data_IF_419464049743
#
_entry.id   IF_419464049743
#
_cell.length_a   1.000
_cell.length_b   1.000
_cell.length_c   1.000
_cell.angle_alpha   90.00
_cell.angle_beta   90.00
_cell.angle_gamma   90.00
#
_symmetry.space_group_name_H-M   'P 1'
#
loop_
_entity.id
_entity.type
_entity.pdbx_description
1 polymer ?
#
# COMPACT_ATOMS: atom_id res chain seq x y z
N UNK A 1 21.44 -8.96 25.47
CA UNK A 1 22.65 -9.15 24.51
C UNK A 1 22.35 -8.92 23.24
N UNK A 2 23.04 -7.71 22.68
CA UNK A 2 23.03 -7.38 20.77
C UNK A 2 23.58 -8.77 20.30
N UNK A 3 22.95 -9.55 19.41
CA UNK A 3 23.52 -10.59 18.31
C UNK A 3 23.25 -9.91 17.10
N UNK A 4 23.91 -10.49 16.31
CA UNK A 4 24.23 -9.59 14.85
C UNK A 4 23.51 -11.08 14.49
N UNK A 5 22.70 -10.77 13.74
CA UNK A 5 21.99 -12.24 13.11
C UNK A 5 22.80 -12.38 11.28
N UNK A 6 22.95 -13.19 10.67
CA UNK A 6 23.47 -12.94 9.46
C UNK A 6 22.55 -13.89 8.75
N UNK A 7 22.21 -13.56 7.55
CA UNK A 7 21.52 -13.83 6.70
C UNK A 7 21.74 -14.61 5.85
N UNK A 8 21.53 -16.08 5.79
CA UNK A 8 21.58 -17.13 5.55
C UNK A 8 20.98 -17.61 3.71
N UNK A 9 20.26 -16.73 3.13
CA UNK A 9 19.87 -16.19 2.15
C UNK A 9 18.01 -17.21 2.03
N UNK A 10 17.57 -16.88 1.51
CA UNK A 10 15.93 -16.88 1.01
C UNK A 10 15.21 -16.70 2.35
N UNK A 11 15.80 -15.25 2.97
CA UNK A 11 14.93 -14.41 3.97
C UNK A 11 15.40 -14.97 5.18
N UNK A 12 15.96 -16.04 5.54
CA UNK A 12 16.17 -17.22 6.68
C UNK A 12 17.43 -16.13 7.54
N UNK A 13 17.50 -15.90 8.44
CA UNK A 13 18.60 -15.19 9.63
C UNK A 13 18.71 -15.99 10.82
N UNK A 14 19.96 -16.14 11.18
CA UNK A 14 20.75 -17.38 12.27
C UNK A 14 21.23 -15.98 12.91
N UNK A 15 21.06 -16.34 14.41
CA UNK A 15 21.78 -15.43 15.37
C UNK A 15 21.69 -16.67 16.70
N UNK A 16 22.64 -16.31 17.40
CA UNK A 16 23.13 -17.08 18.26
C UNK A 16 23.07 -16.83 19.94
N UNK A 17 21.82 -17.23 20.61
CA UNK A 17 21.51 -16.42 21.78
C UNK A 17 21.87 -17.57 22.98
N UNK A 18 22.71 -17.18 24.03
CA UNK A 18 22.38 -18.05 25.03
C UNK A 18 21.37 -17.82 25.91
N UNK A 19 20.37 -18.54 25.58
CA UNK A 19 18.65 -18.36 26.86
C UNK A 19 18.54 -19.38 27.36
N UNK A 20 17.49 -19.18 29.31
CA UNK A 20 17.93 -20.32 29.65
C UNK A 20 16.30 -21.48 29.17
N UNK A 21 16.70 -22.49 29.31
CA UNK A 21 15.39 -23.35 28.80
C UNK A 21 14.35 -22.92 29.79
N UNK A 22 12.87 -23.24 29.36
CA UNK A 22 11.88 -23.34 29.78
C UNK A 22 11.29 -21.70 30.16
N UNK A 23 12.53 -20.39 29.68
CA UNK A 23 11.99 -19.65 30.32
C UNK A 23 11.39 -18.97 29.09
N UNK A 24 9.98 -17.86 28.85
CA UNK A 24 9.25 -17.29 27.85
C UNK A 24 10.32 -15.72 27.46
N UNK A 25 10.69 -15.73 26.16
CA UNK A 25 11.31 -14.39 26.24
C UNK A 25 10.24 -13.45 25.20
N UNK A 26 10.59 -12.15 25.16
CA UNK A 26 9.56 -11.30 24.18
C UNK A 26 10.81 -11.08 23.14
N UNK A 27 10.40 -11.32 21.74
CA UNK A 27 11.06 -10.88 20.59
C UNK A 27 10.36 -9.60 20.24
N UNK A 28 11.32 -8.37 19.38
CA UNK A 28 10.91 -7.42 18.28
C UNK A 28 11.75 -7.66 17.22
N UNK A 29 11.21 -7.46 16.26
CA UNK A 29 11.87 -7.81 14.62
C UNK A 29 11.67 -6.51 13.65
N UNK A 30 12.26 -6.09 13.15
CA UNK A 30 12.15 -4.59 12.26
C UNK A 30 13.11 -5.05 11.38
N UNK A 31 12.55 -4.61 10.19
CA UNK A 31 13.20 -4.92 9.21
C UNK A 31 13.25 -3.47 8.11
N UNK A 32 13.93 -2.79 7.16
CA UNK A 32 13.71 -1.70 6.28
C UNK A 32 13.27 -0.37 7.16
N UNK A 33 13.90 0.06 8.91
CA UNK A 33 13.60 0.67 9.51
C UNK A 33 14.63 1.82 8.59
N UNK A 34 14.28 3.20 8.32
CA UNK A 34 15.05 4.35 7.93
C UNK A 34 16.12 4.91 9.13
N UNK A 35 15.48 4.75 9.89
CA UNK A 35 16.59 5.27 11.04
C UNK A 35 17.09 3.97 12.05
N UNK A 36 18.09 4.40 12.40
CA UNK A 36 19.18 3.24 13.26
C UNK A 36 18.30 2.82 14.47
N UNK A 37 17.88 2.15 14.92
CA UNK A 37 17.35 1.54 15.73
C UNK A 37 17.97 0.42 17.06
N UNK A 38 19.46 0.74 16.73
CA UNK A 38 19.95 0.00 17.65
C UNK A 38 20.45 0.23 18.99
N UNK A 39 20.77 1.86 19.01
CA UNK A 39 20.98 2.56 20.39
C UNK A 39 19.46 2.87 21.32
N UNK A 40 18.48 2.26 20.55
CA UNK A 40 17.32 2.82 21.46
C UNK A 40 16.95 1.52 22.28
N UNK A 41 16.61 1.66 23.75
CA UNK A 41 15.87 0.89 24.75
C UNK A 41 14.60 0.39 24.28
N UNK A 42 13.89 -0.36 24.88
CA UNK A 42 13.21 -0.74 24.46
C UNK A 42 11.53 0.34 24.55
N UNK A 43 11.88 0.82 25.79
CA UNK A 43 10.76 1.98 25.69
C UNK A 43 10.81 2.83 24.25
N UNK A 44 11.84 3.40 24.46
CA UNK A 44 12.53 4.14 22.84
C UNK A 44 11.67 3.28 21.77
N UNK A 45 12.69 2.17 21.92
CA UNK A 45 11.91 1.67 20.46
C UNK A 45 10.38 1.02 19.91
N UNK A 46 9.92 0.92 21.28
CA UNK A 46 8.47 1.11 21.40
C UNK A 46 7.83 2.22 20.51
N UNK A 47 8.36 3.33 21.50
CA UNK A 47 7.63 5.02 20.79
C UNK A 47 8.24 5.38 19.55
N UNK A 48 8.86 4.78 18.89
CA UNK A 48 9.59 4.63 17.69
C UNK A 48 8.79 5.06 16.29
N UNK A 49 8.55 6.21 15.65
CA UNK A 49 7.73 6.33 14.61
C UNK A 49 8.30 6.30 13.50
N UNK A 50 7.58 6.25 12.24
CA UNK A 50 8.58 6.32 10.65
C UNK A 50 7.73 7.11 9.93
N UNK A 51 8.46 8.25 9.28
CA UNK A 51 8.02 9.03 8.72
C UNK A 51 8.45 9.10 7.09
N UNK A 52 7.07 8.96 6.14
CA UNK A 52 7.78 8.48 4.54
C UNK A 52 7.25 9.77 3.82
N UNK A 53 7.11 10.41 3.40
CA UNK A 53 6.58 11.45 2.56
C UNK A 53 6.08 10.83 0.88
N UNK A 54 7.23 9.92 0.71
CA UNK A 54 7.28 9.45 -0.44
C UNK A 54 6.32 8.07 -0.30
N UNK A 55 6.07 7.46 0.48
CA UNK A 55 5.26 6.55 0.64
C UNK A 55 4.24 6.09 -0.34
N UNK A 56 3.62 7.59 -0.83
CA UNK A 56 2.98 7.02 -1.49
C UNK A 56 2.96 6.70 -3.78
N UNK A 57 4.51 7.17 -3.97
CA UNK A 57 5.23 6.76 -4.90
C UNK A 57 5.03 5.04 -4.82
N UNK A 58 4.71 5.01 -6.53
CA UNK A 58 5.23 3.35 -6.72
C UNK A 58 6.35 2.91 -7.14
N UNK A 59 7.04 1.40 -7.32
CA UNK A 59 7.85 0.87 -7.08
C UNK A 59 8.82 1.30 -8.75
N UNK A 60 7.63 1.49 -9.49
CA UNK A 60 8.22 2.15 -11.04
C UNK A 60 8.85 3.23 -11.10
N UNK A 61 8.66 4.31 -9.66
CA UNK A 61 8.87 5.99 -9.42
C UNK A 61 10.32 5.32 -8.41
N UNK A 62 10.37 4.40 -7.99
CA UNK A 62 11.56 4.72 -6.41
C UNK A 62 12.38 3.28 -6.93
N UNK A 63 13.31 3.49 -7.47
CA UNK A 63 14.34 2.03 -7.73
C UNK A 63 14.33 1.28 -5.90
N UNK A 64 14.43 0.29 -5.94
CA UNK A 64 14.32 -0.83 -4.80
C UNK A 64 13.13 -0.43 -3.28
N UNK A 65 12.20 -0.17 -3.76
CA UNK A 65 11.03 0.54 -2.71
C UNK A 65 11.01 -0.71 -1.72
N UNK A 66 11.54 -0.60 -0.42
CA UNK A 66 11.32 -0.97 0.57
C UNK A 66 10.36 -0.56 1.90
N UNK A 67 9.53 -1.61 2.28
CA UNK A 67 8.46 -0.95 3.34
C UNK A 67 9.02 -1.42 4.66
N UNK A 68 9.13 -0.60 5.57
CA UNK A 68 9.26 -0.88 6.92
C UNK A 68 8.45 -2.43 7.13
N UNK A 69 8.91 -3.01 7.95
CA UNK A 69 8.30 -4.27 8.45
C UNK A 69 8.63 -5.05 10.10
N UNK A 70 7.44 -5.47 11.05
CA UNK A 70 7.67 -5.18 12.30
C UNK A 70 7.27 -6.72 12.36
N UNK A 71 7.50 -7.27 13.36
CA UNK A 71 7.15 -7.93 14.43
C UNK A 71 7.60 -8.37 15.81
N UNK A 72 6.27 -8.65 16.98
CA UNK A 72 6.53 -8.83 18.42
C UNK A 72 5.86 -9.89 18.70
N UNK A 73 6.70 -10.46 19.62
CA UNK A 73 5.88 -11.55 20.24
C UNK A 73 6.34 -12.32 21.07
N UNK A 74 6.23 -13.54 21.89
CA UNK A 74 6.87 -14.13 23.04
C UNK A 74 6.84 -15.57 22.32
N UNK A 75 8.15 -16.11 22.76
CA UNK A 75 8.86 -17.56 22.44
C UNK A 75 9.38 -18.32 23.59
N UNK A 76 8.99 -19.58 23.88
CA UNK A 76 9.28 -20.30 25.00
C UNK A 76 10.75 -21.19 24.66
N UNK A 77 11.39 -21.19 25.23
CA UNK A 77 12.95 -22.05 25.07
C UNK A 77 12.25 -23.32 25.51
N UNK A 78 12.72 -24.25 24.63
CA UNK A 78 12.60 -25.67 24.80
C UNK A 78 13.96 -26.51 25.28
N UNK A 79 14.05 -27.54 25.32
CA UNK A 79 15.51 -27.97 25.72
C UNK A 79 16.34 -28.29 24.12
N UNK A 80 15.84 -28.09 23.11
CA UNK A 80 15.98 -28.56 21.98
C UNK A 80 17.43 -27.42 21.44
N UNK A 81 18.49 -27.66 21.92
CA UNK A 81 19.57 -26.64 21.49
C UNK A 81 19.48 -25.88 19.90
N UNK A 82 18.73 -26.61 19.14
CA UNK A 82 18.67 -25.55 17.94
C UNK A 82 16.95 -25.57 17.72
N UNK A 83 16.53 -24.28 17.90
CA UNK A 83 15.53 -23.58 17.82
C UNK A 83 15.25 -22.92 16.45
N UNK A 84 13.93 -23.22 15.80
CA UNK A 84 13.59 -22.04 14.78
C UNK A 84 12.70 -21.33 15.32
N UNK A 85 12.67 -19.95 15.68
CA UNK A 85 11.58 -18.91 15.89
C UNK A 85 11.07 -18.21 14.44
N UNK A 86 9.94 -18.98 14.86
CA UNK A 86 8.90 -18.06 13.18
C UNK A 86 8.65 -16.90 13.59
N UNK A 87 9.44 -16.06 12.80
CA UNK A 87 8.98 -14.59 13.06
C UNK A 87 8.22 -13.67 11.77
N UNK A 88 7.01 -14.00 11.85
CA UNK A 88 6.26 -13.33 10.76
C UNK A 88 6.41 -11.60 10.54
N UNK A 89 7.41 -11.15 9.55
CA UNK A 89 7.41 -9.33 9.36
C UNK A 89 6.01 -8.65 8.67
N UNK A 90 5.26 -8.11 9.55
CA UNK A 90 4.38 -7.32 8.72
C UNK A 90 4.12 -5.93 8.41
N UNK A 91 3.88 -5.50 7.10
CA UNK A 91 4.50 -4.19 6.43
C UNK A 91 3.59 -3.36 6.71
N UNK A 92 4.40 -2.05 7.82
CA UNK A 92 3.60 -1.43 8.13
C UNK A 92 2.31 -0.19 7.03
N UNK A 93 2.71 -0.72 5.85
CA UNK A 93 1.83 0.30 4.48
C UNK A 93 0.88 -0.69 4.31
N UNK A 94 -0.38 -0.07 3.89
CA UNK A 94 -1.56 -0.73 2.74
C UNK A 94 -1.03 -0.26 1.43
N UNK A 95 -0.94 -1.25 0.45
CA UNK A 95 -1.14 -1.62 -0.60
C UNK A 95 -2.22 -0.64 -1.39
N UNK A 96 -2.47 -0.08 -2.28
CA UNK A 96 -3.71 0.79 -3.22
C UNK A 96 -3.74 -0.18 -4.33
N UNK A 97 -4.35 -0.31 -4.99
CA UNK A 97 -4.90 -0.11 -6.42
C UNK A 97 -5.75 0.20 -7.25
N UNK A 98 -5.57 1.04 -8.13
CA UNK A 98 -6.84 1.27 -9.13
C UNK A 98 -6.73 1.21 -10.23
N UNK A 99 -8.04 0.58 -11.10
CA UNK A 99 -7.93 -0.21 -12.33
C UNK A 99 -9.13 0.35 -12.64
N UNK A 100 -8.96 1.61 -14.14
CA UNK A 100 -9.82 2.00 -14.89
C UNK A 100 -9.98 1.74 -15.96
N UNK A 101 -11.54 1.28 -16.59
CA UNK A 101 -12.09 0.85 -17.83
C UNK A 101 -13.03 1.78 -18.53
N UNK A 102 -13.16 1.02 -19.42
CA UNK A 102 -14.72 1.74 -20.09
C UNK A 102 -15.50 1.23 -21.05
N UNK A 103 -16.78 0.96 -20.63
CA UNK A 103 -17.63 0.24 -21.65
C UNK A 103 -18.67 1.64 -22.52
N UNK A 104 -18.23 2.53 -22.18
CA UNK A 104 -18.45 4.15 -23.08
C UNK A 104 -18.18 3.57 -24.96
N UNK A 105 -19.48 3.00 -25.68
CA UNK A 105 -19.49 2.93 -27.09
C UNK A 105 -19.13 4.23 -27.99
N UNK A 106 -18.17 3.82 -29.05
CA UNK A 106 -17.97 4.87 -29.96
C UNK A 106 -16.70 5.92 -29.00
N UNK A 107 -15.75 5.28 -28.12
CA UNK A 107 -14.65 6.25 -27.35
C UNK A 107 -13.88 5.33 -26.95
N UNK A 108 -12.54 5.70 -26.92
CA UNK A 108 -11.55 4.61 -26.47
C UNK A 108 -10.72 5.57 -25.26
N UNK A 109 -10.15 5.37 -24.12
CA UNK A 109 -9.71 6.03 -23.38
C UNK A 109 -8.03 6.44 -23.94
N UNK A 110 -7.37 7.22 -24.01
CA UNK A 110 -6.07 7.61 -24.58
C UNK A 110 -5.46 7.74 -23.69
N UNK A 111 -5.89 8.49 -22.36
CA UNK A 111 -4.89 8.59 -21.39
C UNK A 111 -5.79 8.77 -20.10
N UNK A 112 -4.91 8.81 -18.84
CA UNK A 112 -5.59 8.67 -17.67
C UNK A 112 -4.26 9.49 -17.23
N UNK A 113 -4.16 10.85 -16.44
CA UNK A 113 -3.66 11.47 -15.45
C UNK A 113 -4.46 11.33 -14.12
N UNK A 114 -3.66 10.68 -12.51
CA UNK A 114 -3.31 10.81 -11.57
C UNK A 114 -2.77 11.38 -10.50
N UNK A 115 -3.52 11.75 -9.14
CA UNK A 115 -3.17 12.31 -7.62
C UNK A 115 -3.42 11.46 -6.88
N UNK A 116 -3.03 11.40 -5.66
CA UNK A 116 -3.62 10.08 -4.31
C UNK A 116 -3.46 11.59 -3.55
N UNK A 117 -4.77 12.07 -2.95
CA UNK A 117 -4.63 12.45 -1.84
C UNK A 117 -4.69 11.54 -0.30
N UNK A 118 -4.62 12.57 1.22
CA UNK A 118 -5.25 12.33 2.01
C UNK A 118 -4.75 10.86 2.41
N UNK A 119 -3.50 10.68 2.34
CA UNK A 119 -2.73 9.50 2.24
C UNK A 119 -2.05 10.15 3.96
N UNK A 120 -1.72 8.83 4.78
CA UNK A 120 -0.59 9.15 5.66
C UNK A 120 0.23 8.69 5.19
N UNK A 121 1.47 9.66 5.90
CA UNK A 121 2.77 9.13 5.75
C UNK A 121 3.59 8.89 7.42
N UNK A 122 3.24 8.94 8.31
CA UNK A 122 3.84 8.11 9.61
C UNK A 122 2.70 7.42 10.27
N UNK A 123 3.98 6.01 10.59
CA UNK A 123 3.68 4.98 11.28
C UNK A 123 4.50 4.46 12.43
N UNK A 124 3.53 3.89 13.62
CA UNK A 124 4.39 3.38 14.18
C UNK A 124 5.18 2.31 14.05
N UNK A 125 6.61 1.86 14.50
CA UNK A 125 7.28 0.96 13.76
C UNK A 125 6.53 -0.35 14.35
N UNK A 126 6.05 -0.91 15.63
CA UNK A 126 5.05 -1.99 15.94
C UNK A 126 3.56 -1.56 15.71
N UNK A 127 3.08 -2.19 14.57
CA UNK A 127 1.32 -2.56 14.83
C UNK A 127 0.33 -2.06 16.30
N UNK A 128 0.88 -2.19 17.23
CA UNK A 128 0.23 -1.90 18.30
C UNK A 128 0.47 -0.36 19.47
N UNK A 129 1.35 -0.23 18.67
CA UNK A 129 1.80 1.22 19.14
C UNK A 129 1.10 2.05 18.89
N UNK A 130 0.71 3.64 19.51
CA UNK A 130 0.35 4.33 18.65
C UNK A 130 1.23 5.36 17.53
N UNK A 131 0.30 6.04 16.78
CA UNK A 131 1.51 7.42 15.65
C UNK A 131 0.67 7.89 15.42
N UNK A 132 0.81 9.65 15.63
CA UNK A 132 -0.02 10.44 14.88
C UNK A 132 -0.26 10.59 13.68
N UNK A 133 -1.28 10.25 13.15
CA UNK A 133 -1.61 10.57 11.87
C UNK A 133 -0.64 11.85 10.95
N UNK A 134 -0.17 11.62 9.89
CA UNK A 134 0.20 12.69 8.99
C UNK A 134 -0.53 13.26 7.36
N UNK A 135 -1.40 13.49 7.42
CA UNK A 135 -2.22 13.33 6.14
C UNK A 135 -1.52 14.18 5.22
N UNK A 136 -1.30 13.79 4.15
CA UNK A 136 -0.48 14.47 2.94
C UNK A 136 -1.43 14.49 1.72
N UNK A 137 -1.21 15.20 0.32
CA UNK A 137 -2.09 15.76 -0.50
C UNK A 137 -0.66 15.58 -1.44
N UNK A 138 -0.60 14.50 -2.40
CA UNK A 138 0.12 15.22 -3.23
C UNK A 138 -0.51 15.62 -4.96
N UNK A 139 0.11 16.67 -5.01
CA UNK A 139 -0.33 17.67 -5.62
C UNK A 139 0.28 17.27 -7.46
N UNK A 140 1.62 15.90 -7.29
CA UNK A 140 2.05 15.77 -8.74
C UNK A 140 1.18 14.76 -9.70
N UNK A 141 0.76 15.17 -10.83
CA UNK A 141 0.40 14.64 -11.71
C UNK A 141 1.21 13.62 -12.15
N UNK A 142 0.57 12.14 -12.22
CA UNK A 142 1.29 11.08 -12.58
C UNK A 142 0.52 10.23 -14.10
N UNK A 143 1.01 9.94 -15.14
CA UNK A 143 0.72 8.88 -15.83
C UNK A 143 0.43 7.42 -15.41
N UNK A 144 -0.96 6.97 -15.58
CA UNK A 144 -1.30 5.67 -15.44
C UNK A 144 -0.70 4.93 -16.98
N UNK A 145 -0.46 3.25 -16.47
CA UNK A 145 -0.04 2.57 -17.70
C UNK A 145 -1.00 2.13 -17.92
N UNK A 146 -1.43 1.71 -19.22
CA UNK A 146 -2.23 0.77 -19.87
C UNK A 146 -1.71 -0.26 -20.67
N UNK A 147 -2.54 -1.33 -19.74
CA UNK A 147 -2.21 -2.61 -19.96
C UNK A 147 -3.80 -3.10 -20.62
N UNK A 148 -3.73 -4.66 -21.47
CA UNK A 148 -4.78 -5.25 -21.94
C UNK A 148 -5.35 -5.97 -20.99
N UNK A 149 -6.77 -6.13 -20.71
CA UNK A 149 -7.17 -7.20 -19.82
C UNK A 149 -7.52 -8.63 -20.47
N UNK A 150 -7.88 -9.96 -19.66
CA UNK A 150 -8.14 -10.75 -20.36
C UNK A 150 -8.82 -10.90 -21.54
N UNK A 151 -10.07 -10.02 -21.80
CA UNK A 151 -10.55 -10.04 -22.98
C UNK A 151 -10.24 -8.64 -23.93
N UNK A 152 -8.64 -8.55 -24.10
CA UNK A 152 -8.13 -7.15 -24.67
C UNK A 152 -8.55 -6.18 -25.06
N UNK A 153 -9.34 -5.64 -23.54
CA UNK A 153 -9.94 -4.14 -23.45
C UNK A 153 -8.71 -3.27 -22.90
N UNK A 154 -8.59 -2.62 -23.40
CA UNK A 154 -7.74 -1.33 -22.27
C UNK A 154 -7.76 -1.16 -20.75
N UNK A 155 -7.24 -1.52 -19.94
CA UNK A 155 -7.56 -1.13 -18.93
C UNK A 155 -6.10 -0.16 -18.22
N UNK A 156 -6.21 0.86 -17.26
CA UNK A 156 -5.26 1.82 -16.54
C UNK A 156 -5.14 1.71 -14.81
N UNK A 157 -3.76 0.38 -15.32
CA UNK A 157 -3.62 0.59 -13.86
C UNK A 157 -2.35 1.32 -12.85
N UNK A 158 -2.84 1.73 -11.41
CA UNK A 158 -2.66 2.79 -10.77
C UNK A 158 -2.37 1.75 -9.51
N UNK A 159 -0.40 1.92 -8.99
CA UNK A 159 -0.89 1.48 -7.54
C UNK A 159 -0.04 2.05 -6.84
N UNK A 160 -0.61 2.59 -5.60
CA UNK A 160 -0.11 3.58 -4.55
C UNK A 160 -0.08 3.18 -3.32
N UNK A 161 0.37 3.50 -2.23
CA UNK A 161 0.99 3.44 -0.92
C UNK A 161 0.44 4.31 0.11
N UNK A 162 -0.31 4.02 1.35
CA UNK A 162 -0.47 4.74 2.70
C UNK A 162 0.11 4.11 3.69
N UNK A 163 0.39 4.66 4.61
CA UNK A 163 0.20 4.14 6.15
C UNK A 163 -1.38 3.66 6.08
N UNK A 164 -1.67 3.20 7.94
CA UNK A 164 -2.67 3.18 8.24
C UNK A 164 -3.41 4.27 9.03
N UNK A 165 -4.42 4.40 8.08
CA UNK A 165 -4.82 5.72 8.43
C UNK A 165 -6.56 5.65 8.62
N UNK A 166 -7.03 6.62 9.27
CA UNK A 166 -8.41 6.55 10.06
C UNK A 166 -9.45 8.04 9.38
N UNK A 167 -10.20 8.20 9.16
CA UNK A 167 -10.74 9.34 8.88
C UNK A 167 -12.27 9.56 9.17
N UNK A 168 -12.98 10.47 9.60
CA UNK A 168 -14.68 11.16 9.86
C UNK A 168 -14.98 11.12 8.51
N UNK A 169 -14.32 12.14 7.59
CA UNK A 169 -15.56 12.56 6.91
C UNK A 169 -15.34 12.05 5.42
N UNK A 170 -16.06 12.36 4.48
CA UNK A 170 -15.57 12.28 2.97
C UNK A 170 -14.15 13.06 2.67
N UNK A 171 -14.25 14.25 3.01
CA UNK A 171 -12.98 14.78 2.37
C UNK A 171 -11.62 14.32 3.26
N UNK A 172 -11.92 13.53 3.77
CA UNK A 172 -10.67 13.39 5.09
C UNK A 172 -10.51 11.70 3.71
N UNK A 173 -10.99 11.08 3.65
CA UNK A 173 -10.55 9.61 2.98
C UNK A 173 -9.92 9.58 1.72
N UNK A 174 -8.67 8.86 1.85
CA UNK A 174 -7.81 8.57 0.63
C UNK A 174 -8.75 8.33 -0.35
N UNK A 175 -8.01 9.33 -1.10
CA UNK A 175 -8.98 9.42 -2.58
C UNK A 175 -8.14 9.26 -4.06
N UNK A 176 -8.29 8.96 -5.27
CA UNK A 176 -7.68 9.26 -6.59
C UNK A 176 -8.36 10.29 -6.92
N UNK A 177 -7.72 11.58 -7.65
CA UNK A 177 -8.40 12.54 -8.37
C UNK A 177 -7.73 12.08 -9.65
N UNK A 178 -8.39 11.87 -10.40
CA UNK A 178 -7.59 11.34 -12.32
C UNK A 178 -8.71 12.21 -13.27
N UNK A 179 -7.98 12.73 -13.90
CA UNK A 179 -8.16 13.19 -15.32
C UNK A 179 -8.05 12.23 -16.48
N UNK A 180 -9.09 11.66 -16.66
CA UNK A 180 -9.40 10.86 -18.35
C UNK A 180 -9.83 11.09 -19.26
N UNK A 181 -9.02 11.01 -20.31
CA UNK A 181 -9.15 11.61 -21.90
C UNK A 181 -9.23 10.47 -22.81
N UNK A 182 -11.03 10.94 -23.08
CA UNK A 182 -11.06 9.90 -24.24
C UNK A 182 -11.41 10.21 -25.39
N UNK A 183 -10.77 9.84 -26.72
CA UNK A 183 -10.84 10.04 -28.21
C UNK A 183 -12.01 9.07 -29.12
N UNK A 184 -12.70 10.26 -29.64
CA UNK A 184 -14.24 9.34 -30.75
C UNK A 184 -13.05 8.55 -31.49
N UNK A 185 -14.27 7.61 -32.21
CA UNK A 185 -13.43 6.52 -33.12
C UNK A 185 -12.94 7.04 -34.27
N UNK A 186 -13.73 8.21 -34.79
CA UNK A 186 -13.12 9.16 -35.52
C UNK A 186 -11.81 10.14 -35.59
N UNK A 187 -11.02 9.81 -34.59
CA UNK A 187 -10.34 10.60 -33.48
C UNK A 187 -10.67 12.24 -33.71
N UNK A 188 -11.97 12.95 -34.17
CA UNK A 188 -12.11 14.47 -34.17
C UNK A 188 -12.51 14.97 -32.70
N UNK A 189 -13.21 14.02 -31.79
CA UNK A 189 -13.45 14.59 -30.54
C UNK A 189 -12.61 13.89 -29.41
N UNK A 190 -12.42 14.93 -29.00
CA UNK A 190 -11.51 14.75 -27.40
C UNK A 190 -12.29 15.27 -26.10
N UNK A 191 -12.34 14.19 -25.17
CA UNK A 191 -13.11 14.81 -24.33
C UNK A 191 -12.55 14.35 -22.81
N UNK A 192 -12.49 15.02 -21.90
CA UNK A 192 -11.58 15.11 -20.75
C UNK A 192 -12.47 14.85 -19.31
N UNK A 193 -12.57 14.11 -18.42
CA UNK A 193 -13.44 13.46 -17.55
C UNK A 193 -12.43 13.71 -16.84
N UNK A 194 -12.80 14.72 -15.09
CA UNK A 194 -12.15 14.88 -14.13
C UNK A 194 -13.43 13.36 -13.17
N UNK A 195 -12.75 12.65 -12.96
CA UNK A 195 -12.32 11.74 -11.47
C UNK A 195 -12.49 11.93 -10.22
N UNK A 196 -13.37 11.57 -9.08
CA UNK A 196 -13.16 11.59 -7.81
C UNK A 196 -13.48 10.41 -7.28
N UNK A 197 -12.18 9.35 -7.28
CA UNK A 197 -12.30 8.03 -6.73
C UNK A 197 -12.10 7.76 -5.16
N UNK A 198 -13.00 7.39 -4.80
CA UNK A 198 -12.90 6.77 -2.82
C UNK A 198 -12.06 5.64 -2.54
N UNK A 199 -11.30 5.52 -1.97
CA UNK A 199 -10.54 4.46 -1.68
C UNK A 199 -11.39 3.82 -0.22
N UNK A 200 -12.23 2.79 -0.44
CA UNK A 200 -12.89 2.54 0.76
C UNK A 200 -13.32 1.03 1.36
N UNK A 201 -13.37 0.63 2.54
CA UNK A 201 -13.28 -0.44 3.03
C UNK A 201 -14.34 -1.32 2.37
N UNK A 202 -14.81 -2.32 1.35
CA UNK A 202 -16.44 -2.74 1.23
C UNK A 202 -17.36 -3.28 2.59
N UNK A 203 -16.88 -3.39 3.67
CA UNK A 203 -17.36 -3.51 5.14
C UNK A 203 -17.86 -2.16 5.53
N UNK A 204 -17.78 -0.88 5.16
CA UNK A 204 -17.96 0.79 5.05
C UNK A 204 -17.04 1.12 6.59
N UNK A 205 -16.01 0.22 7.22
CA UNK A 205 -14.95 1.13 7.84
C UNK A 205 -14.04 2.32 7.17
N UNK A 206 -14.17 3.09 8.30
CA UNK A 206 -13.17 4.25 7.81
C UNK A 206 -12.36 3.91 8.13
N UNK A 207 -11.28 3.46 7.39
CA UNK A 207 -9.99 2.78 7.51
C UNK A 207 -8.84 2.45 6.31
N UNK A 208 -7.49 2.48 6.56
CA UNK A 208 -6.96 1.91 6.28
C UNK A 208 -5.93 0.62 6.71
N UNK A 209 -5.57 -0.45 6.78
CA UNK A 209 -4.88 -1.05 7.84
C UNK A 209 -3.54 -1.44 6.68
N UNK A 210 -2.74 -1.70 8.21
CA UNK A 210 -1.27 -2.11 7.54
C UNK A 210 -1.56 -3.87 7.05
N UNK A 211 -0.71 -4.12 6.04
CA UNK A 211 -0.48 -5.12 5.68
C UNK A 211 -1.65 -5.93 4.97
N UNK A 212 -2.62 -4.82 4.26
CA UNK A 212 -3.70 -4.83 3.45
C UNK A 212 -3.71 -4.36 1.83
N UNK A 213 -4.19 -5.10 0.90
CA UNK A 213 -3.93 -4.51 -0.43
C UNK A 213 -5.99 -4.37 -0.48
N UNK A 214 -6.11 -2.72 -1.00
CA UNK A 214 -6.90 -2.15 -1.42
C UNK A 214 -7.05 -1.99 -3.10
N UNK A 215 -8.41 -2.80 -3.35
CA UNK A 215 -8.16 -2.83 -4.94
C UNK A 215 -10.04 -1.75 -5.16
N UNK A 216 -9.75 -0.58 -6.29
CA UNK A 216 -10.51 -0.20 -6.99
C UNK A 216 -10.46 -0.44 -8.36
N UNK A 217 -11.92 -0.94 -8.57
CA UNK A 217 -12.51 -1.37 -9.62
C UNK A 217 -13.11 0.26 -10.64
N UNK A 218 -12.79 0.76 -11.26
CA UNK A 218 -13.53 2.02 -11.70
C UNK A 218 -14.01 1.82 -13.37
N UNK A 219 -15.27 1.31 -13.60
CA UNK A 219 -15.92 1.19 -14.96
C UNK A 219 -16.48 2.82 -15.32
N UNK A 220 -16.16 3.24 -16.50
CA UNK A 220 -17.02 3.99 -17.10
C UNK A 220 -18.05 3.68 -17.62
N UNK A 221 -18.92 3.82 -17.87
CA UNK A 221 -20.02 3.21 -18.56
C UNK A 221 -20.67 4.37 -19.34
N UNK A 222 -20.72 5.85 -19.24
CA UNK A 222 -21.36 6.52 -19.83
C UNK A 222 -20.58 8.16 -19.97
N UNK A 223 -20.53 8.74 -20.74
CA UNK A 223 -20.01 10.09 -20.77
C UNK A 223 -21.23 11.21 -21.03
N UNK A 224 -21.18 12.07 -19.89
CA UNK A 224 -22.06 12.69 -19.77
C UNK A 224 -21.30 14.09 -20.35
N UNK A 225 -21.00 14.78 -20.92
CA UNK A 225 -20.20 15.58 -21.76
C UNK A 225 -20.72 17.53 -20.77
N UNK A 226 -21.75 17.27 -19.73
CA UNK A 226 -21.10 18.65 -19.43
C UNK A 226 -21.34 18.24 -17.89
N UNK A 227 -20.86 17.33 -16.98
CA UNK A 227 -20.74 16.92 -15.79
C UNK A 227 -18.97 16.08 -15.60
N UNK A 228 -18.59 16.59 -14.59
CA UNK A 228 -17.39 15.93 -13.86
C UNK A 228 -18.43 14.50 -13.04
N UNK A 229 -17.02 13.47 -13.05
CA UNK A 229 -17.87 12.18 -12.50
C UNK A 229 -18.20 11.90 -11.18
N UNK A 230 -18.90 12.33 -10.14
CA UNK A 230 -18.55 12.19 -8.85
C UNK A 230 -18.93 10.93 -8.48
N UNK A 231 -17.99 9.76 -8.09
CA UNK A 231 -18.26 8.80 -7.80
C UNK A 231 -18.65 8.27 -6.57
N UNK A 232 -18.42 9.48 -5.62
CA UNK A 232 -19.53 9.65 -4.17
C UNK A 232 -20.83 9.38 -4.45
N UNK A 233 -21.39 9.53 -5.44
CA UNK A 233 -22.90 9.52 -5.92
C UNK A 233 -23.04 8.40 -6.47
N UNK A 234 -22.25 7.76 -7.30
CA UNK A 234 -22.52 6.76 -8.39
C UNK A 234 -21.56 5.35 -8.01
N UNK A 235 -22.22 4.84 -6.90
CA UNK A 235 -21.03 3.56 -6.41
C UNK A 235 -21.28 2.39 -7.25
N UNK A 236 -22.91 2.29 -8.64
CA UNK A 236 -22.89 1.35 -9.36
C UNK A 236 -21.59 1.11 -10.15
N UNK A 237 -20.59 2.09 -10.13
CA UNK A 237 -19.82 2.23 -11.12
C UNK A 237 -18.48 1.73 -10.26
N UNK A 238 -18.42 1.76 -9.30
CA UNK A 238 -17.06 1.08 -8.55
C UNK A 238 -17.51 -0.34 -7.81
N UNK A 239 -16.24 -0.96 -7.63
CA UNK A 239 -16.24 -2.53 -6.92
C UNK A 239 -15.06 -1.86 -6.00
N UNK A 240 -14.93 -2.62 -4.72
CA UNK A 240 -14.26 -2.08 -3.77
C UNK A 240 -13.81 -4.10 -3.59
N UNK A 241 -12.55 -4.34 -2.90
CA UNK A 241 -12.11 -5.54 -2.59
C UNK A 241 -10.93 -5.13 -1.62
N UNK A 242 -10.81 -6.21 -0.74
CA UNK A 242 -9.49 -6.23 0.02
C UNK A 242 -8.85 -7.26 0.12
N UNK A 243 -8.00 -7.65 0.41
CA UNK A 243 -7.35 -8.77 0.66
C UNK A 243 -6.19 -8.87 1.55
N UNK A 244 -5.40 -9.72 1.89
CA UNK A 244 -4.31 -9.41 3.04
C UNK A 244 -3.16 -9.43 1.60
N UNK A 245 -2.16 -8.66 2.14
CA UNK A 245 -1.38 -8.20 1.32
C UNK A 245 -0.02 -9.68 2.00
N UNK A 246 -0.14 -10.69 1.35
CA UNK A 246 1.22 -12.09 0.88
C UNK A 246 2.15 -11.69 0.60
N UNK A 247 3.37 -12.35 1.17
CA UNK A 247 4.45 -12.67 0.06
C UNK A 247 4.47 -12.90 -1.35
N UNK A 248 4.78 -12.53 -2.45
CA UNK A 248 4.73 -12.76 -3.60
C UNK A 248 3.65 -11.84 -4.01
N UNK A 249 3.18 -10.69 -4.00
CA UNK A 249 2.20 -10.02 -4.95
C UNK A 249 3.15 -9.12 -4.97
N UNK A 250 4.17 -8.43 -4.75
CA UNK A 250 5.44 -7.84 -5.10
C UNK A 250 6.34 -8.15 -6.18
N UNK A 251 6.10 -9.50 -6.89
CA UNK A 251 7.22 -9.84 -7.56
C UNK A 251 7.32 -9.55 -8.90
N UNK A 252 7.50 -8.12 -9.25
CA UNK A 252 8.36 -7.15 -9.82
C UNK A 252 9.67 -6.37 -9.22
N UNK A 253 9.97 -7.15 -8.08
CA UNK A 253 11.67 -6.86 -7.71
C UNK A 253 12.18 -8.10 -8.31
N UNK A 254 12.92 -7.54 -9.73
CA UNK A 254 13.86 -8.43 -10.34
C UNK A 254 14.50 -8.93 -9.29
N UNK A 255 14.61 -9.91 -8.38
CA UNK A 255 16.25 -10.21 -7.89
C UNK A 255 16.66 -10.33 -9.26
N UNK A 256 17.92 -8.85 -9.13
CA UNK A 256 19.34 -9.36 -9.93
C UNK A 256 19.78 -10.03 -9.12
N UNK A 257 20.78 -11.03 -9.26
CA UNK A 257 21.75 -11.88 -9.02
C UNK A 257 22.93 -11.21 -8.73
#
# INVERSE_FOLDING_TARGET
AENKAEELGSGDWKSTLHLDVNNTYPYYAVANAKENLKDKNLKELLASTQQDDDIWKPATMVNDKKFLMSSQGKYTITQDPEQDIPVELVRAAAKIKLNISSTVKDYKITKVMWKFINYNTNTAIFANQPADQNIKKNIQENKATAEKDENGNDIYKITTYSYSTTWNGKDDMPQFVAAVTFESADAKTTIIKNLVIPVRDPQGEKKLERNYIYTVNAVIKYLDINTDIDYNRKEDYLQWAITKWTVGEDTHVNGAG
#
